data_IF_096087487653
#
_entry.id   IF_096087487653
#
_cell.length_a   1.000
_cell.length_b   1.000
_cell.length_c   1.000
_cell.angle_alpha   90.00
_cell.angle_beta   90.00
_cell.angle_gamma   90.00
#
_symmetry.space_group_name_H-M   'P 1'
#
loop_
_entity.id
_entity.type
_entity.pdbx_description
1 polymer ?
#
# COMPACT_ATOMS: atom_id res chain seq x y z
N UNK A 1 7.75 10.70 5.68
CA UNK A 1 8.75 10.40 6.40
C UNK A 1 8.48 10.60 7.52
N UNK A 2 8.15 9.76 8.21
CA UNK A 2 8.14 10.35 9.62
C UNK A 2 9.33 9.77 10.27
N UNK A 3 10.13 10.37 11.19
CA UNK A 3 10.96 9.97 12.15
C UNK A 3 11.92 8.63 12.47
N UNK A 4 12.22 7.52 11.21
CA UNK A 4 12.76 6.33 11.00
C UNK A 4 13.32 6.22 9.82
N UNK A 5 14.53 7.41 10.30
CA UNK A 5 15.57 7.85 9.06
C UNK A 5 16.09 6.44 8.38
N UNK A 6 15.78 5.80 7.41
CA UNK A 6 16.61 5.04 6.96
C UNK A 6 17.35 3.74 7.09
N UNK A 7 17.12 3.35 8.16
CA UNK A 7 17.51 2.41 9.67
C UNK A 7 16.51 0.86 9.31
N UNK A 8 15.91 0.54 8.57
CA UNK A 8 15.25 -0.35 8.18
C UNK A 8 15.38 -1.56 7.51
N UNK A 9 14.92 -3.16 8.47
CA UNK A 9 15.12 -4.12 7.22
C UNK A 9 13.40 -3.54 6.39
N UNK A 10 13.52 -4.17 4.83
CA UNK A 10 12.28 -3.21 4.01
C UNK A 10 11.77 -4.71 3.51
N UNK A 11 11.07 -5.29 3.48
CA UNK A 11 9.71 -6.05 2.18
C UNK A 11 9.52 -5.28 1.57
N UNK A 12 9.61 -5.63 0.06
CA UNK A 12 8.90 -5.34 -0.99
C UNK A 12 8.24 -6.14 -1.74
N UNK A 13 6.86 -6.02 -1.89
CA UNK A 13 6.27 -6.77 -2.96
C UNK A 13 5.39 -6.45 -4.04
N UNK A 14 5.83 -6.41 -4.98
CA UNK A 14 4.62 -6.11 -5.96
C UNK A 14 3.42 -7.38 -6.30
N UNK A 15 2.07 -6.47 -6.43
CA UNK A 15 1.24 -7.35 -7.03
C UNK A 15 0.70 -6.81 -8.57
N UNK A 16 0.05 -7.40 -9.60
CA UNK A 16 -0.05 -7.34 -10.71
C UNK A 16 -1.93 -7.08 -10.66
N UNK A 17 -2.43 -7.37 -9.51
CA UNK A 17 -3.73 -7.17 -9.29
C UNK A 17 -4.21 -5.66 -8.87
N UNK A 18 -5.08 -5.34 -9.59
CA UNK A 18 -5.64 -4.14 -9.32
C UNK A 18 -6.75 -3.91 -8.48
N UNK A 19 -6.21 -3.06 -7.03
CA UNK A 19 -6.80 -2.66 -6.41
C UNK A 19 -7.75 -1.51 -6.31
N UNK A 20 -8.37 -1.08 -7.14
CA UNK A 20 -8.94 0.28 -7.69
C UNK A 20 -10.37 -0.54 -7.11
N UNK A 21 -11.55 0.25 -7.07
CA UNK A 21 -12.38 0.28 -7.37
C UNK A 21 -12.78 0.29 -9.27
N UNK A 22 -13.57 -0.84 -9.07
CA UNK A 22 -14.25 -0.99 -10.72
C UNK A 22 -15.07 0.13 -11.28
N UNK A 23 -15.42 0.88 -11.00
CA UNK A 23 -15.92 2.52 -11.34
C UNK A 23 -15.46 3.29 -12.22
N UNK A 24 -13.96 3.14 -11.51
CA UNK A 24 -12.90 3.87 -12.70
C UNK A 24 -12.55 3.01 -14.05
N UNK A 25 -12.67 1.72 -14.13
CA UNK A 25 -12.62 1.46 -14.99
C UNK A 25 -12.61 2.01 -17.16
N UNK A 26 -13.91 2.22 -16.72
CA UNK A 26 -14.56 2.92 -18.02
C UNK A 26 -13.80 4.10 -17.87
N UNK A 27 -13.34 4.92 -17.45
CA UNK A 27 -12.03 5.97 -17.11
C UNK A 27 -10.98 5.74 -18.12
N UNK A 28 -10.20 5.11 -17.39
CA UNK A 28 -8.59 4.69 -17.53
C UNK A 28 -8.66 3.94 -18.89
N UNK A 29 -9.66 3.05 -19.53
CA UNK A 29 -9.70 2.71 -20.73
C UNK A 29 -9.41 3.87 -22.05
N UNK A 30 -10.11 4.68 -21.85
CA UNK A 30 -10.43 6.32 -22.71
C UNK A 30 -9.50 7.28 -22.51
N UNK A 31 -9.16 7.39 -21.37
CA UNK A 31 -8.08 8.42 -20.85
C UNK A 31 -9.18 9.84 -20.62
N UNK A 32 -9.45 9.67 -19.63
CA UNK A 32 -10.66 10.70 -18.66
C UNK A 32 -10.19 12.48 -19.04
N UNK A 33 -11.20 13.01 -18.81
CA UNK A 33 -10.63 14.35 -18.96
C UNK A 33 -10.36 14.53 -17.29
N UNK A 34 -9.44 16.07 -17.05
CA UNK A 34 -9.47 16.31 -15.68
C UNK A 34 -10.82 16.74 -15.03
N UNK A 35 -11.93 17.14 -15.48
CA UNK A 35 -13.43 17.24 -15.33
C UNK A 35 -13.72 16.40 -14.82
N UNK A 36 -13.95 14.67 -15.51
CA UNK A 36 -14.63 13.83 -15.60
C UNK A 36 -14.07 12.88 -14.28
N UNK A 37 -12.46 13.33 -14.69
CA UNK A 37 -11.48 12.80 -12.98
C UNK A 37 -12.17 13.14 -11.65
N UNK A 38 -12.46 14.63 -11.69
CA UNK A 38 -12.79 15.14 -10.50
C UNK A 38 -14.24 14.74 -10.18
N UNK A 39 -14.69 14.71 -11.13
CA UNK A 39 -16.38 14.42 -11.04
C UNK A 39 -16.15 13.21 -10.27
N UNK A 40 -15.69 12.04 -11.12
CA UNK A 40 -15.36 10.61 -10.19
C UNK A 40 -15.11 10.43 -8.80
N UNK A 41 -13.81 11.37 -8.59
CA UNK A 41 -13.38 10.99 -7.30
C UNK A 41 -14.03 11.76 -6.64
N UNK A 42 -14.63 12.68 -6.94
CA UNK A 42 -15.90 13.61 -5.63
C UNK A 42 -17.25 12.31 -5.39
N UNK A 43 -17.24 11.38 -6.03
CA UNK A 43 -18.62 10.31 -6.18
C UNK A 43 -17.54 8.92 -5.38
N UNK A 44 -16.58 8.98 -5.57
CA UNK A 44 -15.78 7.37 -5.14
C UNK A 44 -15.07 7.70 -3.67
N UNK A 45 -14.71 8.87 -3.38
CA UNK A 45 -13.12 9.30 -2.67
C UNK A 45 -13.67 8.42 -0.87
N UNK A 46 -15.30 8.55 -0.42
CA UNK A 46 -15.48 8.20 0.63
C UNK A 46 -16.20 6.71 0.71
N UNK A 47 -16.33 6.34 -0.15
CA UNK A 47 -16.35 4.75 -0.48
C UNK A 47 -16.54 3.61 -1.26
N UNK A 48 -14.90 3.99 -2.27
CA UNK A 48 -14.44 3.51 -2.59
C UNK A 48 -14.22 1.86 -2.53
N UNK A 49 -14.46 0.89 -2.92
CA UNK A 49 -14.40 -0.49 -2.61
C UNK A 49 -13.82 -1.41 -3.58
N UNK A 50 -13.04 -2.49 -3.27
CA UNK A 50 -12.43 -3.20 -4.31
C UNK A 50 -11.89 -4.72 -2.84
N UNK A 51 -12.26 -5.78 -3.13
CA UNK A 51 -12.73 -7.18 -2.64
C UNK A 51 -11.05 -7.04 -2.62
N UNK A 52 -9.86 -7.03 -3.17
CA UNK A 52 -8.05 -7.21 -2.92
C UNK A 52 -7.80 -6.41 -2.22
N UNK A 53 -8.37 -4.98 -2.48
CA UNK A 53 -7.87 -3.88 -1.42
C UNK A 53 -8.58 -4.15 0.15
N UNK A 54 -9.56 -4.77 0.19
CA UNK A 54 -9.92 -5.46 1.64
C UNK A 54 -9.36 -6.73 2.16
N UNK A 55 -8.77 -7.56 1.11
CA UNK A 55 -7.98 -8.71 1.61
C UNK A 55 -6.59 -8.13 1.58
N UNK A 56 -5.97 -7.41 1.19
CA UNK A 56 -4.67 -6.87 1.33
C UNK A 56 -4.60 -5.90 2.94
N UNK A 57 -6.20 -5.27 3.55
CA UNK A 57 -6.01 -4.84 4.88
C UNK A 57 -5.92 -6.53 6.15
N UNK A 58 -6.89 -7.21 5.49
CA UNK A 58 -7.50 -7.74 6.37
C UNK A 58 -5.94 -9.37 6.47
N UNK A 59 -5.47 -9.19 5.39
CA UNK A 59 -3.86 -9.89 5.44
C UNK A 59 -3.27 -9.36 6.65
N UNK A 60 -3.21 -8.40 7.05
CA UNK A 60 -2.29 -7.87 8.01
C UNK A 60 -2.90 -7.68 9.27
N UNK A 61 -3.71 -7.72 9.80
CA UNK A 61 -5.10 -7.79 10.33
C UNK A 61 -4.99 -8.76 11.22
N UNK A 62 -4.59 -10.24 10.50
CA UNK A 62 -5.15 -11.32 10.70
C UNK A 62 -3.52 -12.29 11.21
N UNK A 63 -2.48 -11.61 9.88
CA UNK A 63 -1.44 -12.17 9.89
C UNK A 63 -0.85 -12.42 11.65
N UNK A 64 -0.25 -13.89 11.67
CA UNK A 64 0.20 -14.74 12.24
C UNK A 64 -0.45 -14.41 13.76
N UNK A 65 -1.60 -14.41 14.29
CA UNK A 65 -2.85 -14.09 15.64
C UNK A 65 -2.86 -12.54 15.59
N UNK A 66 -2.52 -12.13 15.07
CA UNK A 66 -2.52 -10.48 14.88
C UNK A 66 -1.12 -9.87 15.25
N UNK A 67 0.40 -10.72 15.13
CA UNK A 67 1.33 -9.64 15.61
C UNK A 67 1.19 -8.52 14.73
N UNK A 68 1.20 -8.34 13.36
CA UNK A 68 0.58 -6.97 12.65
C UNK A 68 -0.50 -6.18 12.64
N UNK A 69 -1.45 -6.34 13.67
CA UNK A 69 -2.65 -5.88 13.69
C UNK A 69 -2.38 -4.58 13.93
N UNK A 70 -2.34 -3.83 13.07
CA UNK A 70 -2.58 -2.07 13.27
C UNK A 70 -3.07 -0.98 14.84
N UNK A 71 -2.14 -0.11 14.94
CA UNK A 71 -2.49 0.04 16.15
C UNK A 71 -3.25 1.65 15.45
N UNK A 72 -2.60 1.88 14.23
CA UNK A 72 -2.99 3.12 13.62
C UNK A 72 -2.90 3.27 11.97
N UNK A 73 -3.43 4.12 11.71
CA UNK A 73 -3.23 4.16 10.21
C UNK A 73 -3.67 5.42 9.43
N UNK A 74 -3.55 5.94 8.39
CA UNK A 74 -4.02 7.23 7.77
C UNK A 74 -3.47 7.17 6.01
N UNK A 75 -4.20 7.67 5.46
CA UNK A 75 -3.58 7.54 4.01
C UNK A 75 -2.32 8.70 3.66
N UNK A 76 -1.77 9.21 4.75
CA UNK A 76 -0.99 10.25 4.21
C UNK A 76 -0.20 10.53 5.93
N UNK A 77 1.47 10.97 5.52
CA UNK A 77 1.77 11.00 7.06
C UNK A 77 1.41 12.42 7.77
N UNK A 78 1.53 12.98 8.79
CA UNK A 78 1.54 11.68 10.44
C UNK A 78 0.89 10.88 10.44
N UNK A 79 1.14 9.11 10.81
CA UNK A 79 -0.06 8.03 10.90
C UNK A 79 -0.42 8.05 11.78
N UNK A 80 -1.77 8.92 12.63
CA UNK A 80 -2.22 9.38 13.88
C UNK A 80 -3.59 8.56 14.30
N UNK A 81 -4.50 8.35 13.38
CA UNK A 81 -5.28 7.81 13.35
C UNK A 81 -5.60 6.21 14.09
N UNK A 82 -6.28 6.35 15.27
CA UNK A 82 -6.04 4.80 15.96
C UNK A 82 -6.90 4.03 14.94
N UNK A 83 -6.27 2.53 14.65
CA UNK A 83 -7.30 1.70 14.14
C UNK A 83 -7.85 0.54 14.68
N UNK A 84 -9.45 0.08 14.34
CA UNK A 84 -10.07 -0.83 14.50
C UNK A 84 -10.71 -1.45 13.59
N UNK A 85 -11.51 -2.41 13.81
CA UNK A 85 -12.17 -3.05 12.62
C UNK A 85 -12.94 -2.27 11.86
N UNK A 86 -13.61 -1.57 12.75
CA UNK A 86 -14.50 -0.38 12.08
C UNK A 86 -14.11 0.55 11.19
N UNK A 87 -12.61 0.70 11.02
CA UNK A 87 -12.12 1.43 10.04
C UNK A 87 -11.62 0.72 8.86
N UNK A 88 -11.84 -0.67 8.84
CA UNK A 88 -11.02 -0.83 7.30
C UNK A 88 -11.86 -0.38 6.50
N UNK A 89 -13.40 -0.13 6.21
CA UNK A 89 -14.29 0.43 5.42
C UNK A 89 -13.49 2.05 4.29
N UNK A 90 -13.15 2.33 5.92
CA UNK A 90 -11.97 3.46 5.35
C UNK A 90 -10.74 2.93 4.87
N UNK A 91 -9.87 2.59 5.25
CA UNK A 91 -8.65 1.98 4.75
C UNK A 91 -8.80 1.56 3.62
N UNK A 92 -9.61 0.58 2.99
CA UNK A 92 -10.10 0.35 2.05
C UNK A 92 -10.44 1.31 1.09
N UNK A 93 -11.32 2.62 1.14
CA UNK A 93 -11.56 3.29 0.66
C UNK A 93 -10.30 4.07 0.33
N UNK A 94 -9.51 4.91 1.35
CA UNK A 94 -8.56 5.26 0.70
C UNK A 94 -7.13 4.56 -0.56
N UNK A 95 -7.32 2.97 -0.26
CA UNK A 95 -6.86 1.98 -1.16
C UNK A 95 -7.23 2.05 -2.15
N UNK A 96 -8.25 1.52 -2.65
CA UNK A 96 -9.15 1.68 -3.28
C UNK A 96 -9.61 2.78 -4.50
N UNK A 97 -8.69 4.29 -4.21
CA UNK A 97 -8.56 5.24 -5.12
C UNK A 97 -7.83 5.11 -5.99
N UNK A 98 -7.68 5.79 -7.27
CA UNK A 98 -6.29 5.21 -8.11
C UNK A 98 -5.02 6.57 -7.48
N UNK A 99 -4.18 5.38 -8.03
CA UNK A 99 -3.21 5.92 -7.09
C UNK A 99 -3.11 6.59 -5.31
N UNK A 100 -4.04 5.59 -5.08
CA UNK A 100 -4.32 5.76 -3.21
C UNK A 100 -3.26 5.13 -2.59
N UNK A 101 -3.40 5.33 -1.39
CA UNK A 101 -2.19 4.58 -0.89
C UNK A 101 -2.89 4.47 0.79
N UNK A 102 -2.73 3.95 1.74
CA UNK A 102 -2.82 3.32 3.09
C UNK A 102 -1.86 3.08 3.83
N UNK A 103 -1.39 3.64 4.89
CA UNK A 103 -0.06 3.41 5.72
C UNK A 103 -1.00 3.06 6.96
N UNK A 104 -0.32 1.60 7.43
CA UNK A 104 -0.59 1.10 8.44
C UNK A 104 0.40 0.80 9.89
N UNK A 105 0.04 1.34 10.76
CA UNK A 105 1.48 1.63 11.89
C UNK A 105 1.05 0.33 12.81
N UNK A 106 1.82 -0.60 13.11
CA UNK A 106 2.21 -1.08 14.36
C UNK A 106 3.47 -0.64 15.44
N UNK A 107 2.59 0.28 16.53
CA UNK A 107 3.83 0.67 17.52
C UNK A 107 4.92 0.36 18.17
N UNK A 108 6.06 0.42 17.44
CA UNK A 108 7.39 0.35 17.78
C UNK A 108 7.68 -0.86 16.84
N UNK A 109 6.96 -1.65 16.02
CA UNK A 109 7.11 -3.24 15.55
C UNK A 109 7.26 -2.64 14.03
N UNK A 110 6.11 -2.04 13.34
CA UNK A 110 6.59 -2.24 11.84
C UNK A 110 5.60 -0.57 11.36
N UNK A 111 6.06 -0.46 9.82
CA UNK A 111 5.15 0.44 9.60
C UNK A 111 4.39 -0.45 8.23
N UNK A 112 3.77 -0.34 7.90
CA UNK A 112 2.97 -0.59 6.40
C UNK A 112 2.41 0.05 5.06
N UNK A 113 3.07 0.25 4.27
CA UNK A 113 2.63 0.90 3.04
C UNK A 113 1.89 0.12 1.57
N UNK A 114 0.88 0.60 1.44
CA UNK A 114 0.22 0.08 0.79
C UNK A 114 -0.19 0.52 -0.41
N UNK A 115 0.47 0.80 -2.04
CA UNK A 115 0.01 1.94 -2.90
C UNK A 115 -0.56 1.67 -4.09
N UNK A 116 -1.82 1.86 -4.28
CA UNK A 116 -1.89 1.18 -5.81
C UNK A 116 -1.52 2.11 -6.98
N UNK A 117 -0.78 1.35 -7.51
CA UNK A 117 -0.19 2.17 -8.51
C UNK A 117 -0.31 2.10 -10.03
N UNK A 118 -2.29 2.31 -10.14
CA UNK A 118 -2.95 2.40 -11.25
C UNK A 118 -2.59 3.85 -11.54
N UNK A 119 -3.59 4.02 -13.02
CA UNK A 119 -3.52 5.42 -13.27
C UNK A 119 -3.97 6.78 -12.30
N UNK A 120 -3.42 8.05 -12.61
CA UNK A 120 -3.50 8.99 -11.82
C UNK A 120 -2.94 10.36 -12.69
N UNK A 121 -4.10 11.13 -12.40
CA UNK A 121 -3.57 12.58 -13.08
C UNK A 121 -2.21 13.18 -11.95
N UNK A 122 -1.13 13.24 -12.22
CA UNK A 122 -0.19 14.31 -11.73
C UNK A 122 -0.62 15.47 -10.93
N UNK A 123 0.13 15.84 -10.06
CA UNK A 123 -0.47 17.17 -9.39
C UNK A 123 1.04 17.83 -9.16
N UNK A 124 1.13 18.72 -9.81
CA UNK A 124 2.44 19.73 -10.40
C UNK A 124 2.11 20.98 -9.76
N UNK A 125 2.66 21.98 -8.86
CA UNK A 125 2.07 23.22 -8.52
C UNK A 125 0.99 23.68 -8.17
N UNK A 126 0.10 22.55 -7.77
CA UNK A 126 -1.38 22.92 -7.30
C UNK A 126 -2.35 22.51 -8.68
N UNK A 127 -1.66 22.32 -9.58
CA UNK A 127 -2.39 22.20 -10.75
C UNK A 127 -2.35 20.31 -11.13
N UNK A 128 -3.46 19.88 -11.73
CA UNK A 128 -3.35 18.64 -12.56
C UNK A 128 -3.06 18.49 -13.50
N UNK A 129 -1.78 17.99 -13.85
CA UNK A 129 -1.16 17.72 -15.18
C UNK A 129 -2.07 16.43 -15.78
N UNK A 130 -1.34 16.18 -16.82
CA UNK A 130 -2.24 15.67 -17.77
C UNK A 130 -1.82 14.03 -17.17
N UNK A 131 -2.31 13.22 -17.33
CA UNK A 131 -2.57 11.90 -16.14
C UNK A 131 -1.26 11.29 -16.90
N UNK A 132 -0.41 10.61 -16.05
CA UNK A 132 1.01 9.84 -15.58
C UNK A 132 0.48 8.35 -16.25
N UNK A 133 0.33 8.35 -17.88
CA UNK A 133 -0.16 6.33 -17.88
C UNK A 133 1.35 5.64 -17.60
N UNK A 134 1.77 4.93 -16.69
CA UNK A 134 2.08 3.79 -16.68
C UNK A 134 0.47 2.42 -16.08
N UNK A 135 0.31 1.66 -17.23
CA UNK A 135 0.05 0.25 -16.40
C UNK A 135 1.71 -0.22 -16.07
N UNK A 136 1.60 -0.19 -15.16
CA UNK A 136 3.08 -1.04 -14.82
C UNK A 136 2.96 -2.45 -14.88
N UNK A 137 3.72 -3.15 -14.77
CA UNK A 137 3.17 -4.79 -14.75
C UNK A 137 2.90 -5.02 -13.60
N UNK A 138 3.15 -3.89 -12.44
CA UNK A 138 2.69 -4.33 -11.22
C UNK A 138 1.75 -3.29 -10.57
N UNK A 139 0.43 -3.30 -10.27
CA UNK A 139 -0.88 -2.44 -9.90
C UNK A 139 -0.58 -1.77 -8.57
N UNK A 140 0.21 -2.70 -7.99
CA UNK A 140 0.07 -2.70 -6.35
C UNK A 140 0.99 -2.86 -6.08
N UNK A 141 1.80 -1.71 -5.22
CA UNK A 141 3.23 -2.41 -4.26
C UNK A 141 2.92 -2.49 -2.69
N UNK A 142 3.23 -3.24 -2.00
CA UNK A 142 3.68 -3.58 -0.39
C UNK A 142 4.87 -3.38 -0.02
N UNK A 143 4.82 -2.38 1.29
CA UNK A 143 6.15 -2.17 1.60
C UNK A 143 6.20 -2.18 2.88
N UNK A 144 7.28 -3.66 3.54
CA UNK A 144 6.74 -3.46 5.14
C UNK A 144 7.99 -2.85 5.89
N UNK A 145 8.36 -1.59 6.85
CA UNK A 145 9.39 -1.16 7.33
C UNK A 145 9.78 -1.66 8.61
N UNK A 146 10.85 -2.60 9.05
CA UNK A 146 11.03 -3.26 10.15
C UNK A 146 12.23 -2.48 10.60
N UNK A 147 11.83 -1.28 11.70
CA UNK A 147 13.09 -0.93 12.19
C UNK A 147 14.01 -1.43 12.33
N UNK A 148 15.56 -1.12 12.50
CA UNK A 148 16.49 -2.31 12.71
C UNK A 148 16.44 -2.05 14.43
N UNK A 149 16.63 -3.49 15.24
CA UNK A 149 17.29 -3.37 16.46
C UNK A 149 18.31 -4.34 16.58
N UNK A 150 18.89 -4.53 17.77
CA UNK A 150 19.83 -5.65 18.09
C UNK A 150 19.45 -6.93 17.79
N UNK A 151 18.35 -7.22 17.90
CA UNK A 151 17.51 -9.08 17.57
C UNK A 151 16.63 -8.55 16.96
N UNK A 152 16.55 -8.01 15.50
CA UNK A 152 15.63 -7.61 15.04
C UNK A 152 15.78 -9.23 14.18
N UNK A 153 14.49 -10.17 14.09
CA UNK A 153 14.12 -11.17 13.70
C UNK A 153 14.08 -11.25 12.29
N UNK A 154 15.24 -11.68 11.42
CA UNK A 154 15.20 -11.63 9.83
C UNK A 154 14.42 -13.23 9.49
N UNK A 155 14.62 -13.97 10.11
CA UNK A 155 13.68 -15.36 10.04
C UNK A 155 11.67 -14.90 9.46
N UNK A 156 11.69 -14.33 10.64
CA UNK A 156 10.30 -13.89 10.44
C UNK A 156 10.53 -12.99 9.31
N UNK A 157 10.77 -12.12 9.20
CA UNK A 157 10.67 -10.74 7.77
C UNK A 157 10.64 -11.97 6.11
N UNK A 158 11.58 -12.18 6.31
CA UNK A 158 11.55 -13.10 5.28
C UNK A 158 10.29 -14.25 5.22
N UNK A 159 10.43 -14.95 6.01
CA UNK A 159 9.04 -15.58 6.22
C UNK A 159 7.76 -14.64 5.77
N UNK A 160 7.41 -13.37 6.76
CA UNK A 160 6.50 -12.41 5.86
C UNK A 160 6.22 -12.08 4.38
N UNK A 161 7.24 -11.96 4.02
CA UNK A 161 7.52 -11.79 2.50
C UNK A 161 7.08 -13.22 1.84
N UNK A 162 7.14 -14.25 2.03
CA UNK A 162 6.94 -15.52 1.48
C UNK A 162 6.07 -16.00 1.59
N UNK A 163 5.00 -15.60 2.48
CA UNK A 163 3.56 -15.65 3.14
C UNK A 163 2.90 -14.29 2.53
N UNK A 164 3.37 -13.35 2.26
CA UNK A 164 2.91 -12.39 1.20
C UNK A 164 2.19 -12.80 0.09
N UNK A 165 4.06 -12.80 -0.54
CA UNK A 165 3.61 -13.80 -2.16
C UNK A 165 2.89 -14.64 -2.48
N UNK A 166 2.96 -15.52 -1.34
CA UNK A 166 2.10 -16.86 -1.64
C UNK A 166 0.49 -16.55 -1.54
N UNK A 167 0.23 -15.11 -0.43
CA UNK A 167 -1.14 -15.63 -0.83
C UNK A 167 -1.93 -14.60 -1.50
N UNK A 168 -0.85 -13.39 -2.10
CA UNK A 168 -1.66 -12.57 -3.23
C UNK A 168 -0.93 -13.03 -4.98
N UNK A 169 -0.63 -14.35 -4.86
CA UNK A 169 0.70 -14.91 -5.75
C UNK A 169 1.28 -13.88 -6.85
N UNK A 170 2.69 -13.35 -5.92
CA UNK A 170 3.09 -12.43 -6.41
C UNK A 170 4.44 -13.48 -6.91
N UNK A 171 4.65 -12.80 -8.04
CA UNK A 171 6.14 -13.36 -9.06
C UNK A 171 6.85 -13.14 -8.52
N UNK A 172 7.26 -11.71 -7.55
CA UNK A 172 8.36 -11.49 -6.95
C UNK A 172 8.26 -10.51 -5.39
N UNK A 173 9.49 -10.52 -4.72
CA UNK A 173 9.88 -10.05 -3.46
C UNK A 173 11.15 -10.12 -3.13
N UNK A 174 11.09 -9.11 -2.73
CA UNK A 174 12.64 -8.89 -1.89
C UNK A 174 12.54 -8.40 -0.45
N UNK A 175 13.92 -8.95 0.28
CA UNK A 175 14.17 -8.29 1.83
C UNK A 175 15.45 -7.67 1.44
N UNK A 176 15.55 -6.44 2.13
CA UNK A 176 16.77 -5.55 1.39
C UNK A 176 16.55 -4.71 2.92
N UNK A 177 17.84 -4.03 3.03
CA UNK A 177 18.70 -3.03 4.17
C UNK A 177 18.23 -1.40 3.58
N UNK A 178 17.36 -0.44 3.95
CA UNK A 178 17.00 0.52 3.79
C UNK A 178 18.04 1.63 3.16
N UNK A 179 19.21 1.35 4.35
CA UNK A 179 20.47 2.31 4.59
C UNK A 179 21.56 1.87 3.13
N UNK A 180 21.90 0.89 2.80
CA UNK A 180 22.51 0.07 1.74
C UNK A 180 22.08 -0.53 0.14
N UNK A 181 20.46 -0.61 0.32
CA UNK A 181 20.19 -1.30 -1.13
C UNK A 181 20.53 -2.61 -0.52
N UNK A 182 21.26 -3.22 0.50
CA UNK A 182 21.66 -4.54 0.57
C UNK A 182 20.52 -5.57 0.44
N UNK A 183 20.32 -6.49 -0.64
CA UNK A 183 19.24 -7.38 -0.84
C UNK A 183 19.96 -8.71 0.05
N UNK A 184 18.94 -9.23 1.31
CA UNK A 184 19.24 -10.11 2.35
C UNK A 184 18.74 -11.69 1.65
N UNK A 185 17.12 -10.89 1.17
CA UNK A 185 16.73 -12.33 0.31
C UNK A 185 15.61 -11.74 -1.15
N UNK A 186 15.60 -12.52 -2.20
CA UNK A 186 14.79 -12.13 -2.84
C UNK A 186 14.31 -13.30 -3.67
N UNK A 187 13.32 -13.40 -4.06
CA UNK A 187 12.36 -14.81 -5.03
C UNK A 187 11.40 -13.79 -5.91
#
# INVERSE_FOLDING_TARGET
MGQYDNDNYVIEVKLRDNVSDDRWEPLYKRSPSIREYKEYYKKTIVNSFNPTAERLIRFFMEYDNGVLYPDKFNFCEPVNKPFNESCIAQAVSYLANPAGCVYLKKTRFADIDIENKTFSFGWIDGVYSEPLVPLPNYLTIITVYFPKKKNTDLGFIIQLMKDIKSYFDADNGKVFYQATKEIIAEE
#
